data_IF_367997095485
#
_entry.id   IF_367997095485
#
_cell.length_a   1.000
_cell.length_b   1.000
_cell.length_c   1.000
_cell.angle_alpha   90.00
_cell.angle_beta   90.00
_cell.angle_gamma   90.00
#
_symmetry.space_group_name_H-M   'P 1'
#
loop_
_entity.id
_entity.type
_entity.pdbx_description
1 polymer ?
#
# COMPACT_ATOMS: atom_id res chain seq x y z
N UNK A 1 -9.40 -22.92 27.52
CA UNK A 1 -8.45 -21.32 27.77
C UNK A 1 -7.72 -21.61 26.10
N UNK A 2 -7.14 -23.32 25.81
CA UNK A 2 -6.16 -23.36 24.21
C UNK A 2 -6.68 -22.69 23.16
N UNK A 3 -8.56 -23.10 22.91
CA UNK A 3 -8.92 -22.55 21.55
C UNK A 3 -8.43 -21.14 21.15
N UNK A 4 -9.10 -20.44 22.33
CA UNK A 4 -8.71 -19.11 21.72
C UNK A 4 -7.15 -18.62 21.56
N UNK A 5 -6.41 -19.04 21.56
CA UNK A 5 -5.10 -18.35 21.29
C UNK A 5 -4.65 -19.42 19.92
N UNK A 6 -5.07 -20.16 19.01
CA UNK A 6 -5.11 -20.45 17.72
C UNK A 6 -5.42 -19.54 16.70
N UNK A 7 -6.59 -18.99 17.44
CA UNK A 7 -7.20 -17.69 16.17
C UNK A 7 -6.51 -16.28 16.15
N UNK A 8 -5.38 -16.24 16.94
CA UNK A 8 -4.47 -15.08 17.23
C UNK A 8 -3.19 -15.27 16.58
N UNK A 9 -2.29 -16.94 16.60
CA UNK A 9 -1.35 -16.96 15.88
C UNK A 9 -2.02 -17.00 14.86
N UNK A 10 -1.53 -16.12 13.87
CA UNK A 10 -1.67 -16.76 11.95
C UNK A 10 -0.02 -16.92 12.01
N UNK A 11 0.20 -18.52 11.75
CA UNK A 11 1.29 -18.51 11.14
C UNK A 11 1.21 -18.01 9.96
N UNK A 12 1.94 -17.07 8.87
CA UNK A 12 2.39 -17.32 7.82
C UNK A 12 3.16 -18.16 6.94
N UNK A 13 2.43 -19.04 5.92
CA UNK A 13 3.32 -20.04 5.24
C UNK A 13 4.49 -19.68 4.82
N UNK A 14 5.37 -19.93 5.20
CA UNK A 14 6.64 -19.77 4.41
C UNK A 14 6.92 -19.56 3.10
N UNK A 15 7.21 -17.91 2.49
CA UNK A 15 6.94 -18.03 1.13
C UNK A 15 8.77 -18.73 0.38
N UNK A 16 8.24 -18.81 -0.34
CA UNK A 16 9.90 -20.15 -0.96
C UNK A 16 10.18 -18.72 -2.17
N UNK A 17 9.56 -17.77 -2.40
CA UNK A 17 9.44 -16.95 -3.98
C UNK A 17 10.61 -15.77 -3.22
N UNK A 18 11.61 -15.41 -3.18
CA UNK A 18 12.35 -14.16 -2.72
C UNK A 18 11.66 -13.46 -3.22
N UNK A 19 11.41 -13.04 -4.20
CA UNK A 19 10.47 -11.20 -4.96
C UNK A 19 9.43 -11.38 -3.79
N UNK A 20 8.25 -12.41 -3.93
CA UNK A 20 7.42 -12.19 -3.47
C UNK A 20 7.48 -12.23 -1.42
N UNK A 21 8.57 -12.74 -1.49
CA UNK A 21 8.97 -12.00 0.91
C UNK A 21 9.12 -10.97 0.42
N UNK A 22 9.76 -10.10 -0.75
CA UNK A 22 10.17 -8.60 -0.17
C UNK A 22 9.03 -7.71 -0.68
N UNK A 23 8.20 -8.43 -1.46
CA UNK A 23 6.54 -7.35 -1.70
C UNK A 23 6.10 -7.64 0.01
N UNK A 24 5.59 -8.74 0.29
CA UNK A 24 4.96 -9.07 1.36
C UNK A 24 5.39 -8.65 2.82
N UNK A 25 6.67 -7.73 2.89
CA UNK A 25 7.15 -6.60 3.59
C UNK A 25 6.69 -5.44 3.63
N UNK A 26 6.22 -5.32 2.36
CA UNK A 26 6.00 -3.64 2.33
C UNK A 26 4.68 -3.66 2.72
N UNK A 27 4.46 -2.71 3.63
CA UNK A 27 3.59 -2.13 4.35
C UNK A 27 2.25 -1.25 3.52
N UNK A 28 3.30 -0.22 3.21
CA UNK A 28 2.81 0.73 2.23
C UNK A 28 3.58 0.82 0.87
N UNK A 29 3.01 1.43 -0.35
CA UNK A 29 3.67 2.27 -1.35
C UNK A 29 4.95 2.97 -0.71
N UNK A 30 5.28 3.59 -0.02
CA UNK A 30 6.60 4.33 0.33
C UNK A 30 7.89 3.00 0.25
N UNK A 31 7.22 1.77 0.90
CA UNK A 31 8.05 0.19 1.02
C UNK A 31 8.63 -0.03 -0.43
N UNK A 32 7.34 0.11 -1.23
CA UNK A 32 7.63 -0.60 -2.23
C UNK A 32 8.24 -0.02 -3.13
N UNK A 33 8.51 1.89 -3.43
CA UNK A 33 9.34 2.46 -3.70
C UNK A 33 10.46 2.10 -3.47
N UNK A 34 10.97 2.17 -2.05
CA UNK A 34 12.32 1.77 -1.43
C UNK A 34 13.05 -0.03 -2.31
N UNK A 35 11.88 -0.53 -2.05
CA UNK A 35 11.89 -1.54 -3.06
C UNK A 35 12.86 -1.42 -4.07
N UNK A 36 12.03 -0.73 -5.22
CA UNK A 36 12.57 -0.87 -6.37
C UNK A 36 13.64 0.17 -6.56
N UNK A 37 13.67 1.02 -5.63
CA UNK A 37 15.05 1.78 -6.07
C UNK A 37 16.29 1.02 -5.83
N UNK A 38 16.42 -0.01 -4.61
CA UNK A 38 17.52 -0.86 -4.42
C UNK A 38 17.44 -2.07 -6.01
N UNK A 39 16.69 -2.23 -6.89
CA UNK A 39 16.78 -3.17 -7.61
C UNK A 39 16.50 -2.62 -9.00
N UNK A 40 16.36 -1.57 -9.24
CA UNK A 40 16.72 -0.65 -10.61
C UNK A 40 17.46 -0.07 -10.70
N UNK A 41 18.06 0.06 -12.32
CA UNK A 41 19.23 0.77 -12.25
C UNK A 41 18.96 2.41 -11.83
N UNK A 42 19.84 2.96 -11.51
CA UNK A 42 19.50 4.23 -10.94
C UNK A 42 18.99 4.84 -12.09
N UNK A 43 19.48 5.22 -13.24
CA UNK A 43 19.23 6.24 -14.02
C UNK A 43 17.86 5.87 -14.20
N UNK A 44 17.15 4.40 -14.66
CA UNK A 44 15.94 3.95 -14.66
C UNK A 44 14.88 4.01 -13.82
N UNK A 45 15.65 4.28 -12.89
CA UNK A 45 14.79 4.77 -11.38
C UNK A 45 14.39 5.91 -11.19
N UNK A 46 15.50 6.94 -11.43
CA UNK A 46 15.33 8.29 -11.26
C UNK A 46 14.04 8.73 -12.58
N UNK A 47 14.07 8.19 -13.51
CA UNK A 47 13.19 8.04 -14.68
C UNK A 47 11.87 8.00 -14.32
N UNK A 48 11.49 7.20 -13.61
CA UNK A 48 10.43 6.57 -12.77
C UNK A 48 9.88 7.40 -11.62
N UNK A 49 10.36 7.57 -10.89
CA UNK A 49 10.39 8.10 -9.67
C UNK A 49 10.38 9.58 -9.85
N UNK A 50 11.33 10.15 -10.79
CA UNK A 50 11.58 11.73 -10.86
C UNK A 50 9.66 12.28 -11.26
N UNK A 51 10.15 14.11 -11.33
CA UNK A 51 8.99 14.74 -12.01
C UNK A 51 9.77 15.94 -12.60
N UNK A 52 8.72 16.77 -13.42
CA UNK A 52 9.27 18.13 -13.77
C UNK A 52 9.74 18.86 -13.39
N UNK A 53 10.71 19.09 -13.54
CA UNK A 53 11.04 20.98 -12.54
C UNK A 53 11.83 20.89 -11.38
N UNK A 54 10.86 21.24 -10.56
CA UNK A 54 11.35 21.71 -8.91
C UNK A 54 10.08 20.40 -8.51
N UNK A 55 9.94 19.34 -9.40
CA UNK A 55 8.83 18.13 -8.40
C UNK A 55 7.61 19.22 -7.75
N UNK A 56 7.65 20.05 -7.79
CA UNK A 56 5.96 20.64 -7.14
C UNK A 56 5.17 20.23 -7.28
N UNK A 57 4.45 19.65 -7.89
CA UNK A 57 3.27 18.92 -8.65
C UNK A 57 3.57 17.22 -8.16
N UNK A 58 4.32 17.04 -7.98
CA UNK A 58 4.66 15.35 -7.58
C UNK A 58 4.39 15.91 -5.96
N UNK A 59 5.11 16.20 -5.33
CA UNK A 59 5.16 16.65 -4.05
C UNK A 59 3.26 16.60 -3.89
N UNK A 60 3.04 17.50 -4.29
CA UNK A 60 1.22 18.33 -4.23
C UNK A 60 0.26 16.97 -4.22
N UNK A 61 0.30 16.43 -5.06
CA UNK A 61 -0.15 15.14 -5.58
C UNK A 61 -0.03 14.22 -4.64
N UNK A 62 1.15 13.86 -3.69
CA UNK A 62 0.91 13.26 -2.26
C UNK A 62 0.49 13.48 -1.14
N UNK A 63 0.80 15.47 -0.93
CA UNK A 63 0.50 16.00 0.14
C UNK A 63 -1.26 16.16 0.04
N UNK A 64 -1.93 16.02 -1.12
CA UNK A 64 -3.04 16.35 -1.34
C UNK A 64 -4.37 15.45 -0.54
N UNK A 65 -3.53 14.39 -0.43
CA UNK A 65 -4.41 13.08 0.69
C UNK A 65 -4.41 13.16 1.99
N UNK A 66 -3.84 14.31 2.36
CA UNK A 66 -3.81 14.47 4.09
C UNK A 66 -4.67 15.13 4.77
N UNK A 67 -4.77 16.25 3.41
CA UNK A 67 -6.36 17.08 3.70
C UNK A 67 -7.43 16.03 4.02
N UNK A 68 -8.00 14.58 3.91
CA UNK A 68 -8.92 14.12 3.78
C UNK A 68 -8.67 13.17 4.67
N UNK A 69 -10.38 12.79 5.54
CA UNK A 69 -9.70 12.15 6.72
C UNK A 69 -10.94 11.22 6.73
N UNK A 70 -11.00 10.37 6.61
CA UNK A 70 -11.93 8.87 7.27
C UNK A 70 -12.60 9.17 8.11
N UNK A 71 -14.17 9.63 8.60
CA UNK A 71 -14.60 9.56 9.87
C UNK A 71 -15.50 7.74 10.00
N UNK A 72 -14.54 7.19 10.84
CA UNK A 72 -15.08 6.11 10.98
C UNK A 72 -16.52 5.85 11.98
N UNK A 73 -17.29 4.65 11.64
CA UNK A 73 -18.39 4.43 11.97
C UNK A 73 -18.08 3.26 12.42
N UNK A 74 -18.65 2.98 14.38
CA UNK A 74 -18.37 2.16 15.23
C UNK A 74 -19.66 0.95 14.91
N UNK A 75 -19.61 -0.10 15.37
CA UNK A 75 -20.68 -1.04 15.25
C UNK A 75 -21.41 -1.33 13.97
N UNK A 76 -20.45 -1.06 12.85
CA UNK A 76 -21.18 -1.35 11.69
C UNK A 76 -20.84 -2.57 11.14
N UNK A 77 -22.12 -3.77 11.06
CA UNK A 77 -21.79 -4.86 9.95
C UNK A 77 -20.77 -4.83 8.85
N UNK A 78 -19.51 -5.77 8.51
CA UNK A 78 -18.00 -5.12 7.40
C UNK A 78 -18.13 -6.40 6.82
N UNK A 79 -19.00 -7.39 7.08
CA UNK A 79 -19.04 -8.82 6.86
C UNK A 79 -18.41 -8.83 4.77
N UNK A 80 -19.54 -7.66 4.50
CA UNK A 80 -19.88 -7.75 3.02
C UNK A 80 -19.19 -6.19 2.69
N UNK A 81 -18.13 -5.89 2.19
CA UNK A 81 -17.73 -4.71 1.74
C UNK A 81 -17.75 -4.16 0.32
N UNK A 82 -18.39 -3.60 0.05
CA UNK A 82 -18.53 -2.77 -1.86
C UNK A 82 -18.04 -1.94 -1.78
N UNK A 83 -16.92 -2.03 -2.53
CA UNK A 83 -15.86 -0.79 -2.69
C UNK A 83 -15.77 -0.35 -4.18
N UNK A 84 -17.02 -0.59 -4.45
CA UNK A 84 -17.48 -0.44 -6.21
C UNK A 84 -17.56 1.41 -5.86
N UNK A 85 -17.53 1.92 -7.03
CA UNK A 85 -18.07 3.17 -7.72
C UNK A 85 -18.34 3.28 -9.20
N UNK A 86 -19.63 4.49 -9.26
CA UNK A 86 -19.82 4.40 -10.21
C UNK A 86 -19.04 5.55 -10.93
N UNK A 87 -18.24 5.84 -12.26
CA UNK A 87 -17.64 6.98 -12.49
C UNK A 87 -17.96 7.19 -13.95
N UNK A 88 -18.77 8.48 -13.96
CA UNK A 88 -19.33 9.34 -15.05
C UNK A 88 -20.52 8.37 -15.79
N UNK A 89 -21.53 8.36 -14.33
CA UNK A 89 -22.71 7.51 -14.68
C UNK A 89 -22.80 5.83 -15.41
N UNK A 90 -21.50 4.85 -15.31
CA UNK A 90 -20.97 3.84 -15.60
C UNK A 90 -20.70 3.09 -14.33
#
# INVERSE_FOLDING_TARGET
MLRSLKGVLRFKRFEKNPAQRRLNKAANIADLRTIAQRRLPGGVFDYIDGAAEDERTLRDNVSAFSNYRFKPRVLRDVSNIDSSAKILGT
#
